data_IF_191242566436
#
_entry.id   IF_191242566436
#
_cell.length_a   1.000
_cell.length_b   1.000
_cell.length_c   1.000
_cell.angle_alpha   90.00
_cell.angle_beta   90.00
_cell.angle_gamma   90.00
#
_symmetry.space_group_name_H-M   'P 1'
#
loop_
_entity.id
_entity.type
_entity.pdbx_description
1 polymer ?
#
# COMPACT_ATOMS: atom_id res chain seq x y z
N UNK A 1 -62.47 -47.64 -7.87
CA UNK A 1 -61.18 -46.44 -6.65
C UNK A 1 -60.01 -46.92 -6.46
N UNK A 2 -59.28 -48.01 -6.86
CA UNK A 2 -57.98 -48.17 -6.92
C UNK A 2 -56.65 -47.43 -7.77
N UNK A 3 -57.08 -46.91 -9.46
CA UNK A 3 -56.03 -45.98 -9.67
C UNK A 3 -55.52 -44.68 -10.15
N UNK A 4 -56.77 -44.11 -9.06
CA UNK A 4 -56.50 -42.75 -8.79
C UNK A 4 -55.72 -42.15 -7.66
N UNK A 5 -55.26 -42.88 -6.74
CA UNK A 5 -54.67 -42.77 -5.47
C UNK A 5 -52.85 -42.91 -6.39
N UNK A 6 -52.75 -43.73 -7.17
CA UNK A 6 -51.31 -44.04 -7.87
C UNK A 6 -51.25 -42.44 -8.18
N UNK A 7 -51.91 -41.99 -8.78
CA UNK A 7 -51.48 -40.80 -9.78
C UNK A 7 -51.12 -39.36 -9.20
N UNK A 8 -52.14 -39.26 -7.64
CA UNK A 8 -52.01 -38.42 -6.98
C UNK A 8 -50.35 -38.73 -6.03
N UNK A 9 -50.02 -40.14 -5.82
CA UNK A 9 -48.70 -40.17 -5.23
C UNK A 9 -47.78 -39.82 -6.38
N UNK A 10 -47.74 -40.22 -7.71
CA UNK A 10 -46.64 -40.03 -8.50
C UNK A 10 -46.51 -38.40 -8.85
N UNK A 11 -47.58 -37.68 -8.86
CA UNK A 11 -47.68 -36.42 -9.34
C UNK A 11 -46.93 -35.24 -8.28
N UNK A 12 -46.81 -36.06 -6.65
CA UNK A 12 -46.22 -35.57 -5.51
C UNK A 12 -44.86 -36.16 -5.45
N UNK A 13 -44.46 -36.79 -5.80
CA UNK A 13 -43.08 -37.39 -5.80
C UNK A 13 -42.36 -36.18 -7.21
N UNK A 14 -43.23 -36.00 -8.27
CA UNK A 14 -42.65 -35.07 -9.28
C UNK A 14 -42.34 -33.70 -8.94
N UNK A 15 -43.37 -33.41 -8.18
CA UNK A 15 -42.90 -31.72 -7.42
C UNK A 15 -41.88 -31.42 -6.55
N UNK A 16 -41.83 -32.71 -6.16
CA UNK A 16 -40.76 -32.67 -5.10
C UNK A 16 -38.93 -32.43 -5.55
N UNK A 17 -39.24 -33.52 -6.50
CA UNK A 17 -37.36 -33.39 -7.46
C UNK A 17 -37.61 -31.53 -8.48
N UNK A 18 -38.67 -31.13 -8.19
CA UNK A 18 -38.37 -29.01 -8.74
C UNK A 18 -37.99 -28.27 -7.33
N UNK A 19 -38.27 -28.53 -6.07
CA UNK A 19 -37.79 -28.00 -4.63
C UNK A 19 -36.46 -27.93 -4.46
N UNK A 20 -35.59 -29.10 -4.91
CA UNK A 20 -33.99 -29.02 -4.46
C UNK A 20 -33.42 -28.15 -5.50
N UNK A 21 -33.63 -27.26 -7.03
CA UNK A 21 -32.62 -26.73 -8.00
C UNK A 21 -32.47 -25.27 -7.54
N UNK A 22 -33.45 -24.61 -5.96
CA UNK A 22 -32.63 -23.80 -5.27
C UNK A 22 -31.77 -24.06 -4.21
N UNK A 23 -30.44 -24.58 -5.15
CA UNK A 23 -29.18 -25.01 -4.27
C UNK A 23 -28.59 -23.79 -4.64
N UNK A 24 -28.52 -22.95 -2.93
CA UNK A 24 -27.83 -21.82 -2.59
C UNK A 24 -26.11 -21.74 -4.06
N UNK A 25 -26.46 -21.01 -4.83
CA UNK A 25 -25.17 -19.66 -4.99
C UNK A 25 -24.96 -18.89 -4.11
N UNK A 26 -24.04 -19.18 -3.09
CA UNK A 26 -23.66 -18.10 -2.22
C UNK A 26 -23.52 -16.66 -3.06
N UNK A 27 -23.54 -15.66 -2.79
CA UNK A 27 -23.71 -14.24 -3.96
C UNK A 27 -22.29 -14.58 -3.98
N UNK A 28 -21.36 -14.51 -5.33
CA UNK A 28 -20.04 -13.87 -4.94
C UNK A 28 -19.52 -12.30 -4.63
N UNK A 29 -20.49 -11.63 -4.89
CA UNK A 29 -20.55 -10.02 -4.35
C UNK A 29 -20.03 -9.80 -2.91
N UNK A 30 -20.51 -10.26 -1.92
CA UNK A 30 -19.82 -10.42 -0.39
C UNK A 30 -18.04 -10.63 -0.74
N UNK A 31 -17.93 -11.57 -1.16
CA UNK A 31 -16.18 -11.91 -0.68
C UNK A 31 -15.81 -11.09 -1.25
N UNK A 32 -15.63 -10.07 -3.02
CA UNK A 32 -15.39 -9.39 -3.67
C UNK A 32 -15.34 -8.02 -2.74
N UNK A 33 -16.52 -7.90 -2.60
CA UNK A 33 -16.34 -6.56 -1.90
C UNK A 33 -16.10 -6.24 -0.14
N UNK A 34 -15.53 -7.56 0.41
CA UNK A 34 -14.81 -7.67 1.41
C UNK A 34 -13.02 -7.75 0.83
N UNK A 35 -12.52 -8.31 -0.01
CA UNK A 35 -11.14 -7.96 -0.80
C UNK A 35 -10.90 -6.62 -1.01
N UNK A 36 -11.62 -5.85 -1.96
CA UNK A 36 -11.57 -4.40 -2.16
C UNK A 36 -11.88 -3.78 -0.96
N UNK A 37 -12.27 -3.80 0.07
CA UNK A 37 -12.65 -2.96 1.52
C UNK A 37 -11.02 -2.98 1.82
N UNK A 38 -10.55 -4.71 1.94
CA UNK A 38 -8.99 -4.82 2.65
C UNK A 38 -7.85 -4.26 1.78
N UNK A 39 -8.58 -4.17 0.22
CA UNK A 39 -7.12 -3.81 -0.22
C UNK A 39 -7.01 -2.13 -0.03
N UNK A 40 -8.40 -1.45 0.22
CA UNK A 40 -8.04 0.07 0.36
C UNK A 40 -7.57 0.37 1.29
N UNK A 41 -8.34 -0.21 3.08
CA UNK A 41 -7.72 0.14 4.34
C UNK A 41 -6.17 -0.02 4.07
N UNK A 42 -5.56 -1.22 3.53
CA UNK A 42 -3.77 -1.21 3.56
C UNK A 42 -3.30 -0.01 2.35
N UNK A 43 -4.21 -0.02 1.50
CA UNK A 43 -3.25 1.51 0.72
C UNK A 43 -3.18 2.53 1.92
N UNK A 44 -4.34 2.93 2.29
CA UNK A 44 -4.50 3.88 3.11
C UNK A 44 -3.23 3.89 4.46
N UNK A 45 -3.31 2.95 4.86
CA UNK A 45 -2.10 2.70 5.50
C UNK A 45 -0.87 2.62 5.03
N UNK A 46 -0.61 2.50 3.76
CA UNK A 46 0.60 2.28 3.13
C UNK A 46 0.95 3.88 2.84
N UNK A 47 0.08 4.28 2.47
CA UNK A 47 -0.01 5.95 1.75
C UNK A 47 0.62 6.83 2.88
N UNK A 48 -0.16 6.64 4.52
CA UNK A 48 0.24 7.08 5.38
C UNK A 48 1.72 6.97 6.00
N UNK A 49 2.37 5.91 5.68
CA UNK A 49 3.22 5.83 6.13
C UNK A 49 4.51 6.39 4.97
N UNK A 50 4.47 6.35 3.70
CA UNK A 50 5.06 7.17 2.71
C UNK A 50 4.95 8.50 3.05
N UNK A 51 3.80 9.12 3.00
CA UNK A 51 3.49 10.49 3.76
C UNK A 51 4.95 10.59 4.75
N UNK A 52 4.66 10.10 5.52
CA UNK A 52 5.13 10.38 7.06
C UNK A 52 6.54 10.34 6.80
N UNK A 53 7.35 9.07 5.97
CA UNK A 53 8.20 8.79 5.36
C UNK A 53 9.24 10.24 4.45
N UNK A 54 7.81 10.81 3.39
CA UNK A 54 8.04 12.06 2.67
C UNK A 54 8.53 13.44 3.39
N UNK A 55 7.33 13.36 4.95
CA UNK A 55 7.50 14.18 6.22
C UNK A 55 9.33 14.24 6.68
N UNK A 56 9.29 12.99 6.82
CA UNK A 56 11.23 12.94 7.32
C UNK A 56 11.66 13.64 6.78
N UNK A 57 11.85 13.52 5.07
CA UNK A 57 13.06 13.05 4.66
C UNK A 57 12.63 15.33 4.12
N UNK A 58 11.46 15.72 3.90
CA UNK A 58 11.53 17.17 4.13
C UNK A 58 12.41 17.98 5.23
N UNK A 59 11.91 17.41 6.51
CA UNK A 59 12.28 17.75 7.63
C UNK A 59 13.73 17.51 8.02
N UNK A 60 14.60 16.61 7.13
CA UNK A 60 16.17 16.61 6.85
C UNK A 60 17.06 17.25 5.80
N UNK A 61 15.76 17.97 4.97
CA UNK A 61 16.50 18.71 3.68
C UNK A 61 16.26 20.14 4.36
N UNK A 62 15.34 20.42 5.10
CA UNK A 62 15.50 21.99 5.96
C UNK A 62 16.54 22.49 6.76
N UNK A 63 16.54 20.48 7.98
CA UNK A 63 17.95 20.98 8.27
C UNK A 63 19.31 21.37 7.94
N UNK A 64 19.38 20.22 6.67
CA UNK A 64 20.56 21.10 5.53
C UNK A 64 20.58 21.96 5.49
N UNK A 65 19.31 22.48 4.91
CA UNK A 65 19.66 23.95 4.03
C UNK A 65 19.77 24.95 5.15
N UNK A 66 19.18 24.88 6.75
CA UNK A 66 19.88 25.59 7.79
C UNK A 66 21.24 25.12 7.99
N UNK A 67 21.78 24.33 7.91
CA UNK A 67 22.98 23.97 8.28
C UNK A 67 24.03 24.71 7.30
N UNK A 68 23.93 24.77 5.59
CA UNK A 68 24.82 25.24 4.87
C UNK A 68 24.94 26.75 5.01
N UNK A 69 23.99 27.31 5.92
CA UNK A 69 24.38 29.00 6.11
C UNK A 69 25.95 29.03 6.54
N UNK A 70 26.10 28.30 7.83
CA UNK A 70 27.22 28.49 8.72
C UNK A 70 27.86 27.46 8.76
N UNK A 71 28.46 26.23 7.69
CA UNK A 71 29.00 25.12 7.12
C UNK A 71 30.48 25.86 6.80
N UNK A 72 31.42 25.70 7.21
CA UNK A 72 32.70 24.97 6.12
C UNK A 72 32.57 25.36 4.78
N UNK A 73 33.63 25.68 3.75
CA UNK A 73 33.33 25.62 2.52
C UNK A 73 33.51 23.41 2.00
N UNK A 74 34.26 22.94 3.33
CA UNK A 74 34.15 21.42 2.88
C UNK A 74 33.09 20.68 3.34
N UNK A 75 32.06 21.29 4.77
CA UNK A 75 31.01 20.45 5.18
C UNK A 75 30.00 21.12 3.61
N UNK A 76 29.79 22.29 3.19
CA UNK A 76 28.94 22.82 2.40
C UNK A 76 28.64 21.74 1.39
N UNK A 77 29.64 21.35 0.88
CA UNK A 77 29.78 20.17 -0.30
C UNK A 77 29.38 18.69 -0.30
N UNK A 78 29.38 18.46 1.13
CA UNK A 78 29.16 17.69 2.02
C UNK A 78 27.32 17.22 1.70
N UNK A 79 26.74 18.84 2.57
CA UNK A 79 25.44 18.79 2.76
C UNK A 79 25.32 19.38 1.40
N UNK A 80 25.63 19.77 0.81
CA UNK A 80 24.83 19.45 -0.95
C UNK A 80 24.78 18.69 -1.60
N UNK A 81 25.74 17.52 -1.44
CA UNK A 81 25.45 15.95 -2.09
C UNK A 81 24.59 15.46 -1.74
N UNK A 82 24.36 15.79 0.23
CA UNK A 82 23.46 15.03 1.06
C UNK A 82 21.90 15.45 0.82
N UNK A 83 21.92 16.83 0.43
CA UNK A 83 20.25 17.51 0.17
C UNK A 83 19.97 16.67 -1.39
N UNK A 84 20.79 16.70 -2.52
CA UNK A 84 20.67 16.34 -3.53
C UNK A 84 20.10 14.46 -3.53
N UNK A 85 20.79 13.77 -2.45
CA UNK A 85 19.90 12.60 -2.28
C UNK A 85 19.22 12.56 -1.60
N UNK A 86 18.78 13.12 -1.30
CA UNK A 86 16.75 13.56 -0.03
C UNK A 86 16.21 13.87 -0.94
N UNK A 87 16.63 14.92 -1.90
CA UNK A 87 15.70 15.33 -2.85
C UNK A 87 15.33 14.05 -4.15
N UNK A 88 16.26 13.28 -4.25
CA UNK A 88 16.02 11.84 -5.43
C UNK A 88 15.05 11.03 -4.51
N UNK A 89 15.17 11.16 -3.03
CA UNK A 89 14.42 10.05 -2.28
C UNK A 89 13.40 10.55 -2.20
N UNK A 90 12.92 11.47 -1.50
CA UNK A 90 11.53 11.97 -1.60
C UNK A 90 10.81 11.95 -3.49
N UNK A 91 11.64 12.52 -4.27
CA UNK A 91 10.98 11.87 -5.57
C UNK A 91 10.28 10.90 -6.12
N UNK A 92 11.05 9.71 -5.09
CA UNK A 92 11.09 7.88 -5.59
C UNK A 92 9.80 8.05 -4.41
N UNK A 93 9.90 8.49 -3.37
CA UNK A 93 8.74 8.45 -2.34
C UNK A 93 7.08 8.51 -2.90
N UNK A 94 7.42 9.72 -3.92
CA UNK A 94 6.03 10.64 -4.67
C UNK A 94 5.80 9.59 -5.63
N UNK A 95 6.64 9.21 -6.08
CA UNK A 95 6.23 8.16 -7.03
C UNK A 95 5.53 7.21 -7.14
N UNK A 96 6.03 6.22 -5.82
CA UNK A 96 5.63 5.10 -5.13
C UNK A 96 4.19 5.43 -4.97
N UNK A 97 3.89 7.04 -3.82
CA UNK A 97 2.33 7.32 -3.14
C UNK A 97 1.73 6.90 -4.74
N UNK A 98 1.96 7.55 -5.95
CA UNK A 98 1.20 7.81 -7.26
C UNK A 98 1.05 6.20 -7.09
N UNK A 99 1.95 5.04 -7.62
CA UNK A 99 1.69 3.55 -7.98
C UNK A 99 0.82 2.95 -6.59
N UNK A 100 0.69 3.24 -5.49
CA UNK A 100 0.02 2.84 -4.33
C UNK A 100 -1.81 2.73 -4.89
N UNK A 101 -1.38 4.50 -4.78
CA UNK A 101 -3.46 4.67 -5.42
C UNK A 101 -3.53 4.57 -6.57
N UNK A 102 -2.70 4.21 -7.45
CA UNK A 102 -3.14 3.86 -8.88
C UNK A 102 -2.85 1.94 -8.96
N UNK A 103 -2.33 1.40 -8.49
CA UNK A 103 -2.76 0.00 -8.01
C UNK A 103 -4.43 -0.18 -8.39
N UNK A 104 -4.65 -1.45 -8.91
CA UNK A 104 -5.74 -2.29 -8.84
C UNK A 104 -5.83 -3.41 -8.12
N UNK A 105 -6.60 -4.36 -7.88
CA UNK A 105 -6.73 -5.47 -7.17
C UNK A 105 -5.72 -6.86 -7.81
N UNK A 106 -5.55 -6.92 -8.50
CA UNK A 106 -4.68 -7.74 -9.48
C UNK A 106 -3.06 -7.48 -8.98
N UNK A 107 -3.13 -5.72 -8.98
CA UNK A 107 -1.26 -5.27 -8.97
C UNK A 107 -0.98 -5.28 -7.77
N UNK A 108 -2.18 -5.28 -7.20
CA UNK A 108 -2.14 -4.73 -4.78
C UNK A 108 -0.47 -5.31 -4.99
N UNK A 109 -0.85 -6.64 -5.18
CA UNK A 109 0.01 -7.40 -4.14
C UNK A 109 1.92 -7.18 -4.59
N UNK A 110 2.02 -7.18 -5.74
CA UNK A 110 3.43 -6.58 -6.37
C UNK A 110 3.65 -4.95 -6.57
N UNK A 111 2.91 -4.06 -6.16
CA UNK A 111 2.60 -2.46 -5.73
C UNK A 111 3.06 -2.56 -4.30
N UNK A 112 2.51 -3.71 -3.57
CA UNK A 112 2.88 -3.63 -2.36
C UNK A 112 4.43 -3.93 -1.76
N UNK A 113 4.76 -5.08 -2.26
CA UNK A 113 6.11 -5.44 -2.23
C UNK A 113 6.95 -4.60 -2.64
N UNK A 114 6.97 -3.90 -3.95
CA UNK A 114 7.78 -2.78 -4.64
C UNK A 114 8.00 -1.68 -3.50
N UNK A 115 6.32 -1.21 -2.82
CA UNK A 115 6.33 -0.44 -2.04
C UNK A 115 7.28 -0.43 -0.71
N UNK A 116 7.10 -1.87 0.02
CA UNK A 116 7.92 -2.19 1.41
C UNK A 116 9.60 -1.94 0.99
N UNK A 117 9.90 -2.43 -0.54
CA UNK A 117 11.34 -2.09 -0.04
C UNK A 117 12.06 -0.68 -0.31
N UNK A 118 10.94 -0.29 -1.47
CA UNK A 118 11.31 1.53 -1.64
C UNK A 118 11.33 2.14 0.02
N UNK A 119 10.27 2.19 0.47
CA UNK A 119 10.43 2.48 1.77
C UNK A 119 11.26 1.70 2.82
N UNK A 120 12.24 0.92 2.93
CA UNK A 120 12.41 0.23 3.45
C UNK A 120 14.18 0.74 3.33
N UNK A 121 14.88 1.16 1.63
CA UNK A 121 15.67 1.46 1.39
C UNK A 121 16.01 3.11 1.69
N UNK A 122 15.14 4.03 1.14
CA UNK A 122 14.51 5.23 1.44
C UNK A 122 15.36 5.45 3.15
N UNK A 123 14.18 5.06 3.94
CA UNK A 123 14.38 4.84 5.68
C UNK A 123 15.83 5.08 5.86
N UNK A 124 16.70 3.57 5.16
CA UNK A 124 17.79 3.46 5.75
C UNK A 124 19.30 4.72 4.82
N UNK A 125 18.62 5.22 3.99
CA UNK A 125 19.40 6.14 3.57
C UNK A 125 19.26 7.31 3.89
N UNK A 126 17.96 7.67 4.80
CA UNK A 126 17.58 9.20 5.46
C UNK A 126 18.54 8.99 6.87
N UNK A 127 18.27 7.81 7.52
CA UNK A 127 18.86 7.90 8.48
C UNK A 127 20.38 7.60 8.54
N UNK A 128 20.95 7.19 7.07
CA UNK A 128 22.66 7.43 6.93
C UNK A 128 23.18 8.91 6.58
N UNK A 129 22.26 9.41 5.80
CA UNK A 129 22.13 10.99 5.91
C UNK A 129 22.10 11.87 7.13
N UNK A 130 21.45 11.50 7.64
CA UNK A 130 21.22 12.26 9.21
C UNK A 130 22.38 11.89 10.30
N UNK A 131 23.06 10.67 9.71
CA UNK A 131 24.71 10.53 10.71
C UNK A 131 25.35 11.14 10.53
N UNK A 132 25.68 10.98 9.25
CA UNK A 132 26.52 11.59 8.27
C UNK A 132 26.80 13.46 8.12
N UNK A 133 25.50 13.83 8.40
CA UNK A 133 25.57 15.16 8.53
C UNK A 133 25.90 15.64 10.25
N UNK A 134 25.56 14.79 11.19
CA UNK A 134 25.75 14.24 12.60
C UNK A 134 27.43 15.00 12.82
N UNK A 135 27.67 13.97 11.96
CA UNK A 135 29.17 13.81 12.47
C UNK A 135 30.20 14.94 11.94
N UNK A 136 29.47 15.92 10.74
CA UNK A 136 29.99 17.20 10.38
C UNK A 136 30.22 18.09 11.13
N UNK A 137 29.42 18.22 12.20
CA UNK A 137 29.41 19.35 13.33
C UNK A 137 29.68 18.66 14.80
N UNK A 138 30.22 17.57 15.37
CA UNK A 138 30.40 17.10 16.20
C UNK A 138 32.02 17.66 16.60
N UNK A 139 32.55 17.94 15.93
CA UNK A 139 33.89 18.34 15.94
C UNK A 139 34.21 19.70 16.27
#
# INVERSE_FOLDING_TARGET
>A
MKNSISIFLLMIMMSVLLAFAISCNPPKDDKVAQVERSIQEEKENIRKELNDLRENINDQIEKIDRQLKDASDEAKEKLQDARKELEADRNEVDKTLEEVKDATEETWDDIKKGTKKTFARVKDKVKSASESIAALFDK
#
